data_IF_338113427837
#
_entry.id   IF_338113427837
#
_cell.length_a   1.000
_cell.length_b   1.000
_cell.length_c   1.000
_cell.angle_alpha   90.00
_cell.angle_beta   90.00
_cell.angle_gamma   90.00
#
_symmetry.space_group_name_H-M   'P 1'
#
loop_
_entity.id
_entity.type
_entity.pdbx_description
1 polymer ?
#
# COMPACT_ATOMS: atom_id res chain seq x y z
N UNK A 1 -20.71 6.55 -8.97
CA UNK A 1 -19.69 5.97 -7.86
C UNK A 1 -18.32 7.00 -8.28
N UNK A 2 -17.68 7.41 -7.39
CA UNK A 2 -17.08 8.23 -7.97
C UNK A 2 -15.42 7.69 -7.34
N UNK A 3 -14.70 7.18 -8.05
CA UNK A 3 -13.37 6.93 -7.67
C UNK A 3 -12.55 7.55 -6.98
N UNK A 4 -11.62 7.83 -6.56
CA UNK A 4 -10.60 8.71 -6.15
C UNK A 4 -9.22 8.14 -6.86
N UNK A 5 -8.35 8.13 -7.84
CA UNK A 5 -6.90 7.95 -8.24
C UNK A 5 -5.76 8.48 -7.18
N UNK A 6 -5.98 9.38 -6.24
CA UNK A 6 -5.33 10.22 -5.88
C UNK A 6 -5.36 10.99 -4.91
N UNK A 7 -5.55 11.29 -3.70
CA UNK A 7 -5.68 12.22 -2.51
C UNK A 7 -5.23 13.71 -3.26
N UNK A 8 -4.76 14.37 -4.35
CA UNK A 8 -4.84 15.49 -5.24
C UNK A 8 -6.22 15.61 -5.94
N UNK A 9 -6.74 14.58 -6.17
CA UNK A 9 -8.15 14.67 -6.26
C UNK A 9 -9.59 14.91 -5.54
N UNK A 10 -8.83 15.25 -4.29
CA UNK A 10 -9.71 15.64 -3.26
C UNK A 10 -9.48 16.90 -2.85
N UNK A 11 -10.65 17.99 -2.41
CA UNK A 11 -10.59 19.14 -1.88
C UNK A 11 -10.22 18.75 0.26
N UNK A 12 -10.25 20.13 0.50
CA UNK A 12 -9.67 20.53 1.15
C UNK A 12 -10.97 19.93 2.63
N UNK A 13 -12.13 19.66 2.41
CA UNK A 13 -13.13 19.70 3.33
C UNK A 13 -13.18 17.70 2.89
N UNK A 14 -12.75 17.57 2.02
CA UNK A 14 -13.25 15.72 1.73
C UNK A 14 -11.95 15.30 2.66
N UNK A 15 -10.81 15.85 2.43
CA UNK A 15 -9.37 15.40 3.14
C UNK A 15 -9.75 15.50 4.82
N UNK A 16 -9.66 16.64 5.09
CA UNK A 16 -10.69 16.48 6.55
C UNK A 16 -11.61 15.59 7.31
N UNK A 17 -12.80 15.53 6.79
CA UNK A 17 -13.82 14.66 6.91
C UNK A 17 -13.23 13.22 6.51
N UNK A 18 -12.22 13.02 6.13
CA UNK A 18 -12.06 11.19 5.61
C UNK A 18 -10.60 10.89 6.43
N UNK A 19 -9.47 11.33 6.21
CA UNK A 19 -7.95 10.77 6.40
C UNK A 19 -7.58 11.76 7.91
N UNK A 20 -8.23 13.31 8.03
CA UNK A 20 -7.61 13.54 9.08
C UNK A 20 -8.58 13.75 10.10
N UNK A 21 -9.79 13.77 10.17
CA UNK A 21 -10.96 13.62 11.46
C UNK A 21 -10.29 12.31 12.54
N UNK A 22 -9.57 12.95 13.70
CA UNK A 22 -9.27 11.93 14.70
C UNK A 22 -10.30 10.98 15.09
N UNK A 23 -11.55 11.20 14.74
CA UNK A 23 -12.83 10.80 15.13
C UNK A 23 -13.06 9.28 14.40
N UNK A 24 -12.92 9.23 12.90
CA UNK A 24 -13.31 8.55 11.87
C UNK A 24 -12.11 8.38 11.05
N UNK A 25 -10.66 8.52 10.83
CA UNK A 25 -9.68 8.24 10.25
C UNK A 25 -9.31 6.83 10.78
N UNK A 26 -8.81 5.98 9.87
CA UNK A 26 -7.67 4.69 10.22
C UNK A 26 -6.66 4.98 10.08
N UNK A 27 -6.18 4.53 10.91
CA UNK A 27 -4.26 4.86 11.03
C UNK A 27 -3.96 3.81 11.58
N UNK A 28 -3.09 2.52 10.74
CA UNK A 28 -1.94 1.93 10.91
C UNK A 28 -0.81 2.09 11.61
N UNK A 29 -0.50 1.74 12.76
CA UNK A 29 0.95 1.83 13.26
C UNK A 29 1.86 0.53 12.88
N UNK A 30 3.03 1.40 12.46
CA UNK A 30 3.82 0.14 12.21
C UNK A 30 5.00 -0.17 13.18
N UNK A 31 4.72 -1.47 13.31
CA UNK A 31 6.12 -1.95 14.20
C UNK A 31 6.86 -2.74 13.39
N UNK A 32 8.37 -2.71 14.08
CA UNK A 32 9.45 -3.50 14.12
C UNK A 32 9.38 -5.10 14.63
N UNK A 33 9.11 -6.29 14.20
CA UNK A 33 9.09 -7.35 15.06
C UNK A 33 10.18 -8.23 15.16
N UNK A 34 10.88 -8.31 13.85
CA UNK A 34 12.47 -8.99 13.76
C UNK A 34 13.40 -7.86 12.84
N UNK A 35 14.21 -7.04 13.50
CA UNK A 35 15.17 -5.88 12.97
C UNK A 35 15.98 -6.87 11.98
N UNK A 36 16.36 -7.96 11.95
CA UNK A 36 17.64 -8.78 10.95
C UNK A 36 16.52 -8.86 9.53
N UNK A 37 15.39 -9.53 10.03
CA UNK A 37 14.61 -9.71 8.75
C UNK A 37 13.95 -8.91 7.99
N UNK A 38 13.70 -7.37 9.24
CA UNK A 38 13.67 -6.26 8.05
C UNK A 38 14.69 -5.75 7.18
N UNK A 39 15.81 -5.79 7.54
CA UNK A 39 17.27 -4.92 7.07
C UNK A 39 17.50 -5.80 5.74
N UNK A 40 17.44 -7.28 5.89
CA UNK A 40 17.25 -8.19 4.87
C UNK A 40 16.28 -7.97 3.55
N UNK A 41 14.95 -7.65 3.99
CA UNK A 41 14.04 -6.96 3.16
C UNK A 41 14.09 -6.06 2.47
N UNK A 42 14.36 -4.97 3.46
CA UNK A 42 14.92 -3.53 3.04
C UNK A 42 15.98 -3.44 1.81
N UNK A 43 17.19 -4.21 2.04
CA UNK A 43 18.40 -4.47 1.53
C UNK A 43 18.10 -4.81 -0.20
N UNK A 44 16.61 -5.84 -0.16
CA UNK A 44 16.84 -6.57 -1.63
C UNK A 44 15.49 -5.60 -2.05
N UNK A 45 14.81 -5.07 -1.21
CA UNK A 45 13.89 -4.37 -2.22
C UNK A 45 14.75 -2.35 -2.99
N UNK A 46 15.03 -2.23 -1.51
CA UNK A 46 15.33 -0.76 -1.70
C UNK A 46 17.41 -0.81 -2.37
N UNK A 47 17.94 -1.36 -2.07
CA UNK A 47 19.45 -1.68 -2.30
C UNK A 47 19.50 -1.58 -4.00
N UNK A 48 21.13 -1.70 -4.40
CA UNK A 48 21.24 -1.17 -5.96
C UNK A 48 21.28 -2.66 -6.66
N UNK A 49 21.11 -3.66 -5.97
CA UNK A 49 20.98 -4.88 -7.44
C UNK A 49 19.73 -4.48 -7.63
N UNK A 50 19.28 -4.77 -9.00
CA UNK A 50 18.36 -4.86 -9.66
C UNK A 50 17.85 -5.93 -9.89
N UNK A 51 19.11 -7.10 -10.23
CA UNK A 51 18.69 -8.21 -10.56
C UNK A 51 18.26 -9.38 -9.11
N UNK A 52 18.78 -8.69 -7.84
CA UNK A 52 18.08 -9.25 -6.90
C UNK A 52 16.58 -8.85 -6.63
N UNK A 53 16.27 -7.91 -6.91
CA UNK A 53 15.06 -7.22 -6.56
C UNK A 53 13.95 -8.15 -7.77
N UNK A 54 14.60 -7.81 -9.29
CA UNK A 54 13.78 -9.05 -10.00
C UNK A 54 13.19 -10.28 -9.13
N UNK A 55 14.50 -11.00 -8.98
CA UNK A 55 14.08 -12.35 -8.42
C UNK A 55 13.36 -12.54 -7.11
N UNK A 56 12.76 -11.56 -6.83
CA UNK A 56 12.45 -11.70 -5.60
C UNK A 56 10.94 -11.57 -5.96
N UNK A 57 10.57 -10.50 -7.03
CA UNK A 57 9.29 -9.96 -7.34
C UNK A 57 9.12 -11.04 -7.95
N UNK A 58 9.23 -11.74 -8.49
CA UNK A 58 8.76 -13.28 -9.76
C UNK A 58 8.40 -13.95 -8.54
N UNK A 59 9.37 -14.22 -7.60
CA UNK A 59 8.88 -15.72 -6.80
C UNK A 59 8.28 -15.15 -5.58
N UNK A 60 7.30 -13.84 -5.28
CA UNK A 60 6.49 -13.47 -3.91
C UNK A 60 5.51 -12.56 -5.15
N UNK A 61 5.44 -12.41 -5.51
CA UNK A 61 4.43 -11.74 -6.43
C UNK A 61 3.14 -12.27 -7.42
N UNK A 62 2.12 -12.62 -7.19
CA UNK A 62 1.08 -12.93 -8.23
C UNK A 62 0.61 -12.18 -8.90
N UNK A 63 0.93 -12.20 -10.32
CA UNK A 63 1.00 -11.28 -11.50
C UNK A 63 -0.63 -11.32 -12.04
N UNK A 64 -1.51 -12.38 -11.67
CA UNK A 64 -2.55 -12.72 -12.56
C UNK A 64 -3.85 -12.10 -11.31
N UNK A 65 -3.39 -12.05 -9.98
CA UNK A 65 -4.80 -11.80 -9.47
C UNK A 65 -5.69 -10.30 -9.90
N UNK A 66 -6.75 -10.91 -10.05
CA UNK A 66 -7.83 -9.35 -10.52
C UNK A 66 -8.11 -8.73 -9.77
N UNK A 67 -8.16 -7.44 -9.56
CA UNK A 67 -8.93 -6.16 -8.68
C UNK A 67 -10.47 -6.61 -8.45
N UNK A 68 -10.71 -7.08 -7.69
CA UNK A 68 -11.91 -7.33 -7.43
C UNK A 68 -12.82 -6.03 -6.71
N UNK A 69 -12.23 -4.60 -6.91
CA UNK A 69 -12.82 -3.63 -6.23
C UNK A 69 -14.30 -2.88 -6.76
N UNK A 70 -14.46 -3.22 -7.77
CA UNK A 70 -15.67 -2.94 -8.48
C UNK A 70 -16.92 -4.01 -8.47
N UNK A 71 -16.90 -4.81 -7.69
CA UNK A 71 -17.45 -6.77 -7.48
C UNK A 71 -17.96 -6.31 -6.25
N UNK A 72 -17.08 -5.77 -4.86
CA UNK A 72 -17.42 -5.37 -3.81
C UNK A 72 -18.05 -4.52 -3.29
N UNK A 73 -17.63 -3.56 -4.09
CA UNK A 73 -18.80 -2.10 -4.19
C UNK A 73 -20.42 -2.14 -4.96
N UNK A 74 -20.62 -3.26 -5.19
CA UNK A 74 -21.69 -3.47 -5.60
C UNK A 74 -22.73 -4.33 -4.94
N UNK A 75 -21.86 -4.89 -4.73
CA UNK A 75 -22.58 -5.87 -3.11
C UNK A 75 -23.48 -4.89 -2.19
#
# INVERSE_FOLDING_TARGET
INRYKGLGEMNADQLAATTMNKATRQLLKVQIDDPLVVEKRISVLMGNDASQRRIWIEENVKFNDKDSFIEEVKK
#
